data_IF_235370597201
#
_entry.id   IF_235370597201
#
_cell.length_a   1.000
_cell.length_b   1.000
_cell.length_c   1.000
_cell.angle_alpha   90.00
_cell.angle_beta   90.00
_cell.angle_gamma   90.00
#
_symmetry.space_group_name_H-M   'P 1'
#
loop_
_entity.id
_entity.type
_entity.pdbx_description
1 polymer ?
#
# COMPACT_ATOMS: atom_id res chain seq x y z
N UNK A 1 -0.65 -26.47 -14.43
CA UNK A 1 -2.11 -25.84 -14.69
C UNK A 1 -1.74 -24.61 -13.98
N UNK A 2 -0.90 -23.51 -14.22
CA UNK A 2 -0.99 -21.92 -12.64
C UNK A 2 -0.84 -21.54 -13.28
N UNK A 3 -1.25 -20.89 -14.43
CA UNK A 3 -0.91 -19.92 -16.02
C UNK A 3 -1.98 -18.67 -16.04
N UNK A 4 -3.42 -19.59 -15.52
CA UNK A 4 -4.77 -18.74 -16.47
C UNK A 4 -5.08 -18.22 -15.01
N UNK A 5 -4.81 -18.14 -13.72
CA UNK A 5 -5.40 -17.08 -12.39
C UNK A 5 -4.38 -15.92 -12.27
N UNK A 6 -3.51 -15.74 -13.09
CA UNK A 6 -3.09 -14.43 -12.97
C UNK A 6 -3.55 -13.41 -13.96
N UNK A 7 -4.02 -14.21 -15.41
CA UNK A 7 -4.33 -12.70 -16.46
C UNK A 7 -6.11 -12.65 -15.53
N UNK A 8 -6.46 -13.10 -14.96
CA UNK A 8 -7.96 -12.90 -14.54
C UNK A 8 -7.99 -11.44 -13.32
N UNK A 9 -6.42 -11.47 -13.09
CA UNK A 9 -6.42 -10.12 -11.83
C UNK A 9 -6.06 -8.66 -12.30
N UNK A 10 -5.63 -9.00 -14.14
CA UNK A 10 -5.52 -7.90 -14.96
C UNK A 10 -6.75 -7.29 -15.40
N UNK A 11 -7.80 -8.11 -15.44
CA UNK A 11 -8.98 -8.02 -16.57
C UNK A 11 -10.12 -6.88 -15.27
N UNK A 12 -9.87 -7.51 -14.12
CA UNK A 12 -10.86 -6.76 -13.29
C UNK A 12 -10.76 -4.98 -13.42
N UNK A 13 -9.45 -4.93 -12.70
CA UNK A 13 -8.83 -3.56 -12.82
C UNK A 13 -9.08 -2.33 -14.01
N UNK A 14 -8.93 -2.93 -15.38
CA UNK A 14 -9.04 -2.30 -16.63
C UNK A 14 -10.40 -2.46 -16.52
N UNK A 15 -11.58 -2.79 -16.40
CA UNK A 15 -13.26 -2.36 -15.99
C UNK A 15 -13.23 -1.26 -15.64
N UNK A 16 -12.79 -1.29 -13.98
CA UNK A 16 -13.32 -0.61 -13.49
C UNK A 16 -12.96 1.03 -13.56
N UNK A 17 -11.65 1.17 -14.43
CA UNK A 17 -10.90 2.39 -14.60
C UNK A 17 -12.26 2.93 -16.17
N UNK A 18 -12.77 2.08 -16.87
CA UNK A 18 -13.45 2.82 -17.92
C UNK A 18 -14.97 2.87 -17.59
N UNK A 19 -15.74 2.51 -16.58
CA UNK A 19 -16.60 2.92 -15.93
C UNK A 19 -16.95 4.37 -15.12
N UNK A 20 -16.03 4.87 -14.61
CA UNK A 20 -15.65 5.95 -14.04
C UNK A 20 -15.62 7.37 -14.97
N UNK A 21 -15.95 7.02 -16.05
CA UNK A 21 -16.32 8.40 -17.05
C UNK A 21 -17.55 8.51 -17.91
N UNK A 22 -18.72 8.00 -17.59
CA UNK A 22 -19.61 7.70 -17.98
C UNK A 22 -21.09 8.15 -16.87
N UNK A 23 -20.80 9.14 -16.82
CA UNK A 23 -22.13 10.15 -15.61
C UNK A 23 -21.80 11.22 -15.09
N UNK A 24 -22.79 12.24 -16.29
CA UNK A 24 -22.31 13.66 -15.99
C UNK A 24 -22.20 14.64 -17.17
N UNK A 25 -23.36 14.41 -17.99
CA UNK A 25 -23.65 15.42 -18.93
C UNK A 25 -25.34 15.12 -18.57
N UNK A 26 -25.71 16.36 -18.29
CA UNK A 26 -27.12 16.98 -18.08
C UNK A 26 -27.21 18.57 -18.73
N UNK A 27 -27.92 18.32 -20.18
CA UNK A 27 -28.98 19.48 -20.28
C UNK A 27 -28.38 21.08 -20.37
N UNK A 28 -28.02 21.32 -21.90
CA UNK A 28 -28.46 22.58 -22.17
C UNK A 28 -29.13 22.80 -23.34
N UNK A 29 -30.42 22.44 -23.43
CA UNK A 29 -31.18 22.20 -24.31
C UNK A 29 -31.69 23.64 -25.15
N UNK A 30 -30.79 24.01 -26.42
CA UNK A 30 -31.22 24.85 -27.19
C UNK A 30 -32.32 24.74 -27.59
N UNK A 31 -33.68 25.22 -27.31
CA UNK A 31 -34.85 25.09 -27.96
C UNK A 31 -34.85 26.66 -28.95
N UNK A 32 -33.97 26.13 -30.43
CA UNK A 32 -34.47 26.97 -31.47
C UNK A 32 -35.51 26.85 -32.16
N UNK A 33 -36.06 27.99 -32.60
CA UNK A 33 -37.26 28.25 -32.96
C UNK A 33 -37.92 27.59 -34.58
N UNK A 34 -38.80 26.26 -34.41
CA UNK A 34 -39.84 26.50 -35.55
C UNK A 34 -40.90 26.58 -35.04
N UNK A 35 -42.32 27.08 -35.76
CA UNK A 35 -43.34 26.85 -35.96
C UNK A 35 -44.00 28.10 -36.26
N UNK A 36 -43.93 28.17 -37.78
CA UNK A 36 -44.72 29.28 -38.25
C UNK A 36 -46.27 28.33 -38.68
N UNK A 37 -47.37 28.70 -37.34
CA UNK A 37 -48.40 28.01 -37.65
C UNK A 37 -49.43 29.89 -37.72
N UNK A 38 -49.24 30.16 -39.07
CA UNK A 38 -50.07 31.52 -39.48
C UNK A 38 -51.44 30.84 -38.98
N UNK A 39 -52.15 31.79 -37.60
CA UNK A 39 -53.71 31.24 -38.05
C UNK A 39 -54.57 32.45 -38.62
N UNK A 40 -55.51 31.99 -39.67
CA UNK A 40 -56.44 32.47 -40.04
C UNK A 40 -57.15 33.42 -39.93
N UNK A 41 -56.71 34.61 -40.55
CA UNK A 41 -57.89 35.91 -40.27
C UNK A 41 -59.16 35.25 -40.09
N UNK A 42 -59.77 35.63 -38.99
CA UNK A 42 -61.60 35.47 -38.44
C UNK A 42 -61.47 37.06 -38.72
N UNK A 43 -62.18 37.70 -38.98
CA UNK A 43 -62.95 39.37 -38.83
C UNK A 43 -63.73 39.14 -37.69
N UNK A 44 -62.85 40.07 -36.89
CA UNK A 44 -62.97 40.96 -35.86
C UNK A 44 -64.20 42.17 -36.12
N UNK A 45 -65.11 42.12 -36.05
CA UNK A 45 -66.08 43.89 -35.85
C UNK A 45 -65.35 44.53 -35.30
N UNK A 46 -65.44 45.79 -35.91
CA UNK A 46 -64.88 47.07 -35.23
C UNK A 46 -65.87 47.44 -33.38
N UNK A 47 -64.76 47.52 -32.61
CA UNK A 47 -65.02 47.25 -31.48
C UNK A 47 -65.03 49.27 -31.19
N UNK A 48 -66.03 49.63 -30.47
CA UNK A 48 -65.22 51.05 -30.71
C UNK A 48 -64.54 51.61 -29.11
N UNK A 49 -63.43 52.46 -28.93
CA UNK A 49 -62.27 52.10 -27.72
C UNK A 49 -63.04 52.20 -27.10
N UNK A 50 -62.78 51.26 -25.37
CA UNK A 50 -63.50 51.26 -24.60
C UNK A 50 -62.72 52.65 -24.05
N UNK A 51 -63.85 53.18 -23.12
CA UNK A 51 -63.68 54.19 -22.47
C UNK A 51 -63.25 53.99 -21.36
N UNK A 52 -61.92 54.47 -21.27
CA UNK A 52 -61.16 53.87 -19.52
C UNK A 52 -62.05 54.82 -18.61
N UNK A 53 -62.72 53.85 -17.30
CA UNK A 53 -62.83 54.70 -16.58
C UNK A 53 -61.89 55.49 -16.15
N UNK A 54 -62.32 56.53 -15.37
CA UNK A 54 -61.13 57.89 -15.03
C UNK A 54 -61.08 57.73 -13.37
N UNK A 55 -59.43 57.37 -13.49
CA UNK A 55 -59.00 57.89 -12.37
C UNK A 55 -58.87 57.04 -10.99
N UNK A 56 -58.23 55.55 -11.39
CA UNK A 56 -57.09 55.19 -10.41
C UNK A 56 -55.93 55.99 -10.48
N UNK A 57 -55.51 56.70 -9.76
CA UNK A 57 -53.86 57.50 -9.45
C UNK A 57 -53.20 56.05 -9.78
N UNK A 58 -52.47 55.62 -10.54
CA UNK A 58 -51.44 54.63 -10.80
C UNK A 58 -50.17 55.12 -10.01
N UNK A 59 -49.79 54.96 -8.53
CA UNK A 59 -49.14 55.56 -7.37
C UNK A 59 -47.71 55.13 -8.09
N UNK A 60 -47.14 55.86 -8.58
CA UNK A 60 -45.79 55.57 -9.22
C UNK A 60 -44.63 55.49 -8.32
N UNK A 61 -44.76 55.84 -7.33
CA UNK A 61 -43.95 55.52 -5.73
C UNK A 61 -44.56 53.98 -4.99
N UNK A 62 -45.93 53.52 -5.36
CA UNK A 62 -46.38 51.97 -4.58
C UNK A 62 -45.80 51.64 -6.11
N UNK A 63 -45.79 51.58 -7.03
CA UNK A 63 -45.67 50.79 -8.25
C UNK A 63 -43.95 50.24 -7.93
N UNK A 64 -43.24 51.46 -7.43
CA UNK A 64 -41.64 51.39 -6.88
C UNK A 64 -41.52 50.39 -5.72
N UNK A 65 -41.95 50.98 -4.61
CA UNK A 65 -42.24 50.35 -3.37
C UNK A 65 -42.66 48.43 -3.73
N UNK A 66 -43.29 47.96 -4.21
CA UNK A 66 -43.91 47.01 -4.99
C UNK A 66 -42.88 46.15 -5.61
N UNK A 67 -42.21 47.27 -6.79
CA UNK A 67 -41.28 46.51 -7.24
C UNK A 67 -39.82 45.63 -6.19
N UNK A 68 -39.44 46.85 -5.38
CA UNK A 68 -38.58 46.57 -4.55
C UNK A 68 -38.42 45.71 -3.29
N UNK A 69 -40.04 45.69 -3.08
CA UNK A 69 -40.82 44.25 -1.65
C UNK A 69 -40.44 43.31 -2.35
N UNK A 70 -40.84 42.89 -3.53
CA UNK A 70 -40.81 41.61 -4.95
C UNK A 70 -39.19 41.18 -5.03
N UNK A 71 -38.36 42.18 -5.67
CA UNK A 71 -37.33 41.67 -5.73
C UNK A 71 -36.37 41.49 -4.18
N UNK A 72 -36.59 41.90 -3.38
CA UNK A 72 -36.52 41.31 -1.66
C UNK A 72 -36.78 40.37 -1.58
N UNK A 73 -38.26 39.75 -1.67
CA UNK A 73 -38.79 38.42 -1.41
C UNK A 73 -38.04 37.48 -2.51
N UNK A 74 -38.11 37.93 -3.47
CA UNK A 74 -37.57 36.57 -4.70
C UNK A 74 -35.90 36.38 -4.37
N UNK A 75 -34.88 37.48 -3.54
CA UNK A 75 -33.87 37.77 -3.27
C UNK A 75 -33.81 36.63 -2.52
N UNK A 76 -34.37 36.76 -1.18
CA UNK A 76 -34.30 36.25 0.19
C UNK A 76 -34.96 34.62 -0.51
N UNK A 77 -36.18 34.48 -1.26
CA UNK A 77 -36.27 32.89 -1.67
C UNK A 77 -35.33 32.13 -2.02
N UNK A 78 -34.55 32.75 -3.39
CA UNK A 78 -33.18 32.14 -4.17
C UNK A 78 -32.75 32.13 -3.35
N UNK A 79 -32.13 33.09 -2.42
CA UNK A 79 -30.86 32.88 -0.92
C UNK A 79 -31.62 31.50 -0.48
N UNK A 80 -32.40 31.57 0.35
CA UNK A 80 -32.94 30.52 1.36
C UNK A 80 -33.14 29.18 0.50
N UNK A 81 -33.67 28.69 -1.00
CA UNK A 81 -33.59 27.60 -1.89
C UNK A 81 -31.93 27.29 -2.36
N UNK A 82 -31.31 28.27 -2.54
CA UNK A 82 -30.07 27.52 -2.42
C UNK A 82 -29.20 27.07 -2.26
N UNK A 83 -29.31 27.42 -0.62
CA UNK A 83 -28.65 27.21 0.30
C UNK A 83 -29.36 25.94 1.11
N UNK A 84 -30.26 25.93 1.21
CA UNK A 84 -31.29 25.07 1.64
C UNK A 84 -31.12 23.27 0.42
N UNK A 85 -31.18 23.92 -0.29
CA UNK A 85 -31.00 22.97 -1.73
C UNK A 85 -29.22 22.16 -1.76
N UNK A 86 -28.12 23.06 -1.61
CA UNK A 86 -26.78 22.89 -1.42
C UNK A 86 -26.16 22.10 -0.06
N UNK A 87 -27.40 22.39 0.75
CA UNK A 87 -27.14 21.67 2.31
C UNK A 87 -27.70 20.24 2.19
N UNK A 88 -29.27 19.70 1.51
CA UNK A 88 -28.95 18.36 1.45
C UNK A 88 -28.59 17.59 0.59
N UNK A 89 -27.70 18.17 -0.73
CA UNK A 89 -27.17 17.92 -1.63
C UNK A 89 -25.72 17.18 -1.00
N UNK A 90 -25.31 17.97 0.40
CA UNK A 90 -23.80 18.23 0.74
C UNK A 90 -24.03 16.53 1.77
N UNK A 91 -25.53 16.60 2.88
CA UNK A 91 -25.76 15.73 3.55
C UNK A 91 -26.02 14.72 2.57
N UNK A 92 -26.74 14.17 1.82
CA UNK A 92 -26.89 13.11 1.19
C UNK A 92 -24.97 12.65 0.52
N UNK A 93 -24.61 13.50 0.14
CA UNK A 93 -22.91 13.12 -0.16
C UNK A 93 -22.30 12.58 0.52
N UNK A 94 -22.41 13.34 1.70
CA UNK A 94 -21.65 12.57 3.12
C UNK A 94 -21.97 11.46 3.52
N UNK A 95 -23.56 11.09 3.64
CA UNK A 95 -24.26 10.03 3.99
C UNK A 95 -23.81 8.70 3.39
N UNK A 96 -23.66 9.13 1.60
CA UNK A 96 -23.10 8.17 0.20
C UNK A 96 -21.39 7.78 1.08
N UNK A 97 -21.02 8.69 1.18
CA UNK A 97 -19.34 8.66 1.43
C UNK A 97 -19.25 7.74 2.78
N UNK A 98 -19.83 8.05 3.46
CA UNK A 98 -19.96 7.07 4.88
C UNK A 98 -20.38 5.53 4.63
N UNK A 99 -21.33 5.58 3.44
CA UNK A 99 -21.56 3.99 3.39
C UNK A 99 -20.40 3.27 2.55
N UNK A 100 -20.22 3.98 1.91
CA UNK A 100 -18.86 3.43 0.70
C UNK A 100 -17.94 3.37 1.54
N UNK A 101 -17.15 4.42 2.72
CA UNK A 101 -16.17 3.73 3.76
C UNK A 101 -16.47 2.98 4.52
N UNK A 102 -17.75 2.56 5.37
CA UNK A 102 -17.95 1.21 5.90
C UNK A 102 -18.26 0.08 4.70
N UNK A 103 -18.47 0.26 3.73
CA UNK A 103 -18.11 -1.04 3.08
C UNK A 103 -16.77 -1.43 2.76
N UNK A 104 -16.53 -0.33 2.13
CA UNK A 104 -14.62 -0.58 2.09
C UNK A 104 -13.79 -1.07 3.74
N UNK A 105 -14.13 -0.45 4.48
CA UNK A 105 -13.58 -1.10 6.09
C UNK A 105 -14.20 -2.54 6.24
N UNK A 106 -15.15 -3.21 6.05
CA UNK A 106 -15.51 -4.32 6.46
C UNK A 106 -15.23 -5.27 5.30
N UNK A 107 -14.89 -4.71 4.02
CA UNK A 107 -14.19 -5.57 3.00
C UNK A 107 -12.78 -5.88 3.41
N UNK A 108 -12.05 -5.06 4.15
CA UNK A 108 -10.65 -4.29 4.38
C UNK A 108 -10.21 -5.61 5.86
N UNK A 109 -11.61 -5.81 6.54
CA UNK A 109 -11.43 -6.51 7.60
C UNK A 109 -11.98 -8.07 7.44
N UNK A 110 -12.62 -8.58 6.24
CA UNK A 110 -12.88 -9.40 5.63
C UNK A 110 -11.90 -10.27 5.40
N UNK A 111 -10.87 -9.39 4.81
CA UNK A 111 -9.89 -10.05 4.05
C UNK A 111 -8.71 -9.99 5.21
N UNK A 112 -8.44 -9.61 5.98
CA UNK A 112 -7.59 -10.17 7.49
C UNK A 112 -8.06 -10.92 8.25
N UNK A 113 -9.47 -10.89 8.58
CA UNK A 113 -9.89 -12.30 9.06
C UNK A 113 -9.65 -13.60 7.94
N UNK A 114 -9.82 -13.52 7.10
CA UNK A 114 -9.11 -14.88 5.92
C UNK A 114 -7.78 -14.63 5.66
N UNK A 115 -7.13 -14.44 5.99
CA UNK A 115 -5.76 -14.04 5.80
C UNK A 115 -4.93 -14.52 7.27
N UNK A 116 -5.41 -13.89 8.37
CA UNK A 116 -5.11 -14.42 9.27
C UNK A 116 -5.65 -15.82 10.10
N UNK A 117 -6.66 -16.26 9.39
CA UNK A 117 -7.21 -17.98 9.58
C UNK A 117 -6.63 -18.79 8.70
N UNK A 118 -6.56 -18.20 7.96
CA UNK A 118 -5.09 -18.94 6.65
C UNK A 118 -3.82 -19.01 6.95
N UNK A 119 -3.09 -18.11 7.76
CA UNK A 119 -1.75 -17.96 8.41
C UNK A 119 -1.79 -19.01 9.62
N UNK A 120 -3.22 -19.09 10.15
CA UNK A 120 -3.62 -20.02 11.63
C UNK A 120 -2.99 -21.51 11.48
N UNK A 121 -4.22 -21.47 10.30
CA UNK A 121 -3.98 -23.01 9.59
C UNK A 121 -2.52 -23.61 8.82
N UNK A 122 -2.38 -22.69 8.49
CA UNK A 122 -0.48 -22.84 7.94
C UNK A 122 0.19 -23.20 8.86
N UNK A 123 0.56 -22.17 10.24
CA UNK A 123 0.93 -22.39 11.52
C UNK A 123 0.82 -24.07 12.32
N UNK A 124 -0.64 -24.17 12.22
CA UNK A 124 -0.93 -25.52 12.98
C UNK A 124 -0.29 -26.86 12.57
N UNK A 125 -0.01 -26.21 10.87
CA UNK A 125 0.07 -27.71 9.78
C UNK A 125 1.65 -27.72 10.45
N UNK A 126 2.34 -26.38 10.04
CA UNK A 126 3.68 -26.74 10.55
C UNK A 126 4.46 -26.83 12.18
N UNK A 127 3.57 -26.64 13.23
CA UNK A 127 3.68 -27.06 14.37
C UNK A 127 3.51 -28.39 14.82
N UNK A 128 2.06 -28.99 14.04
CA UNK A 128 2.09 -30.55 13.73
C UNK A 128 3.53 -30.85 13.03
N UNK A 129 3.67 -30.60 12.51
CA UNK A 129 4.94 -31.06 11.54
C UNK A 129 6.12 -31.12 12.69
N UNK A 130 6.77 -30.14 12.89
CA UNK A 130 7.55 -29.80 13.89
C UNK A 130 7.05 -30.36 15.23
N UNK A 131 6.56 -31.14 15.55
CA UNK A 131 6.18 -32.31 17.32
C UNK A 131 6.36 -33.29 16.49
N UNK A 132 6.07 -33.69 15.18
CA UNK A 132 5.76 -34.88 14.56
C UNK A 132 7.43 -35.39 14.10
N UNK A 133 8.40 -34.03 14.11
CA UNK A 133 9.47 -34.54 13.56
C UNK A 133 10.50 -34.51 15.19
N UNK A 134 9.88 -33.87 16.00
CA UNK A 134 10.87 -33.80 17.48
C UNK A 134 10.29 -35.46 18.01
N UNK A 135 9.03 -35.94 17.84
CA UNK A 135 8.90 -36.93 18.39
C UNK A 135 9.25 -38.13 17.58
N UNK A 136 9.99 -38.26 16.10
CA UNK A 136 10.31 -38.84 15.24
C UNK A 136 12.38 -38.98 16.01
N UNK A 137 12.49 -37.78 15.77
CA UNK A 137 13.89 -37.40 16.10
C UNK A 137 14.19 -37.87 17.70
N UNK A 138 13.25 -38.10 19.01
CA UNK A 138 12.75 -38.66 19.90
C UNK A 138 13.30 -39.91 19.72
N UNK A 139 12.31 -40.81 19.18
CA UNK A 139 12.63 -41.95 19.01
C UNK A 139 14.29 -42.16 18.51
N UNK A 140 14.72 -41.73 17.22
CA UNK A 140 15.86 -41.90 16.84
C UNK A 140 16.86 -41.88 17.88
N UNK A 141 16.60 -40.71 18.44
CA UNK A 141 17.76 -40.17 19.72
C UNK A 141 17.73 -41.26 20.53
N UNK A 142 16.89 -42.41 20.89
CA UNK A 142 16.85 -43.26 21.75
C UNK A 142 17.31 -44.59 21.22
N UNK A 143 17.35 -44.71 19.80
CA UNK A 143 18.13 -45.82 19.45
C UNK A 143 19.42 -45.72 18.72
N UNK A 144 20.01 -44.09 18.61
CA UNK A 144 21.38 -44.12 18.83
C UNK A 144 21.92 -43.59 19.72
N UNK A 145 21.25 -43.57 21.51
CA UNK A 145 21.74 -43.48 22.60
C UNK A 145 22.59 -45.18 23.30
N UNK A 146 23.01 -45.74 22.15
CA UNK A 146 24.30 -46.77 22.49
C UNK A 146 25.57 -45.84 22.49
N UNK A 147 25.77 -45.31 21.78
CA UNK A 147 27.17 -44.21 21.52
C UNK A 147 27.70 -42.58 21.53
N UNK A 148 26.94 -42.24 22.36
CA UNK A 148 27.85 -40.80 22.55
C UNK A 148 27.44 -39.25 22.25
N UNK A 149 26.00 -39.43 22.13
CA UNK A 149 25.30 -37.88 21.85
C UNK A 149 24.99 -37.50 23.53
N UNK A 150 25.13 -37.75 24.88
CA UNK A 150 25.06 -37.09 25.81
C UNK A 150 26.14 -35.26 25.82
N UNK A 151 27.01 -35.22 25.07
CA UNK A 151 27.44 -33.90 25.02
C UNK A 151 27.21 -32.84 24.22
N UNK A 152 25.89 -32.92 23.24
CA UNK A 152 25.46 -32.12 21.88
C UNK A 152 23.59 -31.79 22.86
N UNK A 153 23.07 -32.40 23.76
CA UNK A 153 21.52 -32.26 24.24
C UNK A 153 21.28 -31.37 25.04
N UNK A 154 22.64 -30.97 25.88
CA UNK A 154 22.24 -29.26 26.75
C UNK A 154 22.50 -28.03 26.08
N UNK A 155 22.70 -28.27 25.05
CA UNK A 155 23.04 -27.00 24.63
C UNK A 155 21.84 -26.18 23.35
N UNK A 156 20.62 -27.23 23.51
CA UNK A 156 19.49 -26.58 22.69
C UNK A 156 18.10 -26.35 23.82
N UNK A 157 18.31 -25.35 24.66
CA UNK A 157 17.45 -24.84 25.55
C UNK A 157 17.04 -23.69 24.97
N UNK A 158 17.42 -22.73 23.76
CA UNK A 158 16.83 -22.03 22.83
C UNK A 158 17.39 -21.81 21.79
N UNK A 159 16.22 -21.75 20.95
CA UNK A 159 16.24 -21.47 19.11
C UNK A 159 17.93 -20.79 19.04
N UNK A 160 18.88 -21.31 18.99
CA UNK A 160 20.13 -20.62 18.21
C UNK A 160 19.30 -20.11 17.02
N UNK A 161 19.96 -18.71 16.68
CA UNK A 161 19.19 -18.59 14.92
C UNK A 161 20.15 -19.19 14.26
N UNK A 162 19.42 -19.83 13.09
CA UNK A 162 20.83 -20.07 12.17
C UNK A 162 21.88 -19.01 11.41
N UNK A 163 22.95 -19.26 11.20
CA UNK A 163 23.97 -18.46 10.67
C UNK A 163 23.66 -17.67 10.15
N UNK A 164 22.05 -18.11 8.98
CA UNK A 164 21.61 -17.17 7.70
C UNK A 164 20.77 -16.35 8.48
N UNK A 165 20.12 -16.89 9.58
CA UNK A 165 18.59 -15.66 10.11
C UNK A 165 19.94 -14.80 11.01
N UNK A 166 20.83 -15.02 11.72
CA UNK A 166 21.82 -14.08 12.01
C UNK A 166 22.25 -12.94 11.30
N UNK A 167 22.70 -13.46 10.11
CA UNK A 167 23.08 -12.79 8.52
C UNK A 167 21.84 -11.69 8.69
N UNK A 168 20.72 -12.34 8.50
CA UNK A 168 20.06 -11.28 7.93
C UNK A 168 19.08 -10.67 8.80
N UNK A 169 18.86 -10.76 10.18
CA UNK A 169 19.06 -10.40 11.33
C UNK A 169 20.21 -9.09 11.50
N UNK A 170 21.45 -9.07 11.78
CA UNK A 170 22.47 -8.01 11.52
C UNK A 170 22.09 -7.34 10.49
N UNK A 171 22.27 -7.57 8.95
CA UNK A 171 21.96 -7.07 7.90
C UNK A 171 21.09 -6.13 8.06
N UNK A 172 19.78 -6.47 8.36
CA UNK A 172 18.03 -5.39 8.64
C UNK A 172 19.06 -4.59 9.83
N UNK A 173 19.65 -4.58 10.70
CA UNK A 173 19.88 -3.91 11.96
C UNK A 173 20.81 -2.67 11.00
N UNK A 174 21.89 -2.94 10.57
CA UNK A 174 22.43 -2.38 9.92
C UNK A 174 21.82 -1.22 8.35
N UNK A 175 20.31 -1.77 7.95
CA UNK A 175 19.84 -1.22 7.53
C UNK A 175 19.27 -0.23 7.66
N UNK A 176 19.69 1.25 7.35
CA UNK A 176 18.67 2.42 8.03
C UNK A 176 17.40 2.37 6.81
N UNK A 177 16.36 2.87 6.91
CA UNK A 177 15.43 3.38 6.27
C UNK A 177 15.74 4.18 5.69
N UNK A 178 15.18 4.33 4.23
CA UNK A 178 16.02 6.14 3.50
C UNK A 178 14.42 6.79 3.63
N UNK A 179 14.58 8.04 3.33
CA UNK A 179 13.13 8.98 4.05
C UNK A 179 13.48 10.47 2.69
N UNK A 180 13.37 10.16 1.62
CA UNK A 180 13.59 11.39 1.04
C UNK A 180 12.83 12.17 0.81
N UNK A 181 11.41 12.12 0.66
CA UNK A 181 10.01 12.41 0.26
C UNK A 181 10.28 14.10 0.17
N UNK A 182 10.86 14.66 1.22
CA UNK A 182 10.52 16.03 2.16
C UNK A 182 12.10 16.49 2.18
N UNK A 183 12.64 16.28 1.79
CA UNK A 183 13.75 16.88 1.65
C UNK A 183 13.70 17.96 0.44
N UNK A 184 14.67 18.96 0.84
CA UNK A 184 15.27 20.02 -0.09
C UNK A 184 16.58 19.39 -0.66
N UNK A 185 16.65 19.81 -2.24
CA UNK A 185 17.96 19.79 -2.90
C UNK A 185 19.16 20.06 -2.22
N UNK A 186 19.37 20.92 -1.41
CA UNK A 186 21.16 21.09 -0.50
C UNK A 186 20.77 19.56 0.03
N UNK A 187 20.06 19.50 1.36
CA UNK A 187 20.18 18.63 1.86
C UNK A 187 19.77 17.22 1.65
N UNK A 188 19.35 16.84 0.08
CA UNK A 188 19.33 15.83 -0.46
C UNK A 188 20.64 15.72 -1.27
N UNK A 189 21.57 16.25 -1.83
CA UNK A 189 22.86 16.94 -2.02
C UNK A 189 23.76 16.22 -0.71
N UNK A 190 23.50 16.80 0.80
CA UNK A 190 24.23 16.47 1.72
C UNK A 190 23.85 14.65 1.91
N UNK A 191 22.75 14.69 1.72
CA UNK A 191 22.46 13.03 2.01
C UNK A 191 23.02 11.61 0.94
N UNK A 192 23.38 12.16 -0.20
CA UNK A 192 23.69 11.82 -1.25
C UNK A 192 25.38 11.60 -0.78
N UNK A 193 26.16 12.46 -0.25
CA UNK A 193 27.02 12.28 -0.16
C UNK A 193 27.53 11.69 1.20
N UNK A 194 26.46 11.74 2.36
CA UNK A 194 26.67 10.89 3.43
C UNK A 194 26.38 9.74 3.17
N UNK A 195 25.79 8.82 2.42
CA UNK A 195 25.08 7.65 1.20
C UNK A 195 26.99 6.77 0.90
N UNK A 196 27.95 8.39 -0.20
CA UNK A 196 28.31 7.53 -1.07
C UNK A 196 29.88 7.62 0.02
N UNK A 197 30.38 8.62 0.96
CA UNK A 197 31.07 7.78 2.03
C UNK A 197 30.67 6.79 2.84
N UNK A 198 29.54 6.16 2.79
CA UNK A 198 29.26 4.84 3.85
C UNK A 198 29.33 3.68 2.88
N UNK A 199 29.00 3.97 1.41
CA UNK A 199 29.42 3.21 0.60
C UNK A 199 30.69 2.73 0.17
N UNK A 200 31.65 3.67 0.34
CA UNK A 200 33.36 4.26 0.26
C UNK A 200 33.64 2.87 1.40
N UNK A 201 33.67 3.66 2.60
CA UNK A 201 33.80 2.57 3.64
C UNK A 201 33.46 1.44 3.88
N UNK A 202 32.54 0.66 3.45
CA UNK A 202 32.00 -0.41 3.59
C UNK A 202 33.00 -1.34 2.02
N UNK A 203 32.80 -0.11 1.22
CA UNK A 203 34.36 -1.32 -0.14
C UNK A 203 35.44 -0.99 0.50
N UNK A 204 35.96 -0.33 1.18
CA UNK A 204 37.57 -0.40 1.97
C UNK A 204 37.25 -1.49 2.75
N UNK A 205 36.77 -1.88 4.03
CA UNK A 205 36.34 -2.77 5.00
C UNK A 205 36.15 -4.06 4.49
N UNK A 206 35.61 -4.19 2.83
CA UNK A 206 35.41 -5.56 2.48
C UNK A 206 36.91 -5.68 1.28
N UNK A 207 37.45 -4.79 1.08
CA UNK A 207 39.04 -5.11 0.73
C UNK A 207 39.72 -5.59 2.18
N UNK A 208 39.79 -4.66 2.97
CA UNK A 208 40.68 -5.43 3.97
C UNK A 208 40.63 -6.64 4.46
N UNK A 209 39.52 -6.75 4.84
CA UNK A 209 38.87 -8.31 5.06
C UNK A 209 38.76 -9.61 3.99
N UNK A 210 38.99 -9.23 2.64
CA UNK A 210 39.21 -9.83 1.69
C UNK A 210 41.37 -10.64 1.74
N UNK A 211 41.71 -8.95 2.08
CA UNK A 211 43.39 -9.17 2.30
C UNK A 211 43.65 -10.16 3.12
N UNK A 212 43.15 -9.86 4.62
CA UNK A 212 43.44 -10.26 5.83
C UNK A 212 42.88 -11.97 5.49
N UNK A 213 41.81 -12.57 4.75
CA UNK A 213 41.62 -13.48 4.53
C UNK A 213 42.89 -14.30 3.67
N UNK A 214 43.10 -13.50 2.94
CA UNK A 214 44.12 -14.30 2.10
C UNK A 214 45.27 -14.18 2.66
N UNK A 215 45.35 -13.15 3.88
CA UNK A 215 46.83 -13.81 4.37
C UNK A 215 46.89 -15.17 5.67
N UNK A 216 45.61 -15.29 6.32
CA UNK A 216 44.97 -16.14 6.81
C UNK A 216 45.40 -17.62 6.12
N UNK A 217 44.51 -17.60 5.18
CA UNK A 217 44.83 -19.09 4.49
C UNK A 217 46.07 -19.08 3.91
N UNK A 218 47.33 -18.11 3.73
CA UNK A 218 48.65 -18.68 3.72
C UNK A 218 49.14 -19.35 5.32
N UNK A 219 48.77 -18.74 5.91
CA UNK A 219 49.46 -18.52 7.61
C UNK A 219 48.76 -20.13 7.50
N UNK A 220 47.24 -21.10 7.20
CA UNK A 220 46.98 -22.27 7.86
C UNK A 220 47.72 -22.86 6.83
N UNK A 221 47.89 -22.77 5.79
CA UNK A 221 49.00 -23.39 4.79
C UNK A 221 50.33 -23.87 5.44
N UNK A 222 50.81 -22.14 5.93
CA UNK A 222 51.77 -22.77 6.31
C UNK A 222 51.95 -23.49 7.77
N UNK A 223 50.96 -23.51 8.31
CA UNK A 223 50.79 -24.15 9.89
C UNK A 223 50.55 -25.67 9.69
N UNK A 224 49.68 -26.15 8.56
CA UNK A 224 49.17 -27.35 8.29
C UNK A 224 50.99 -28.20 7.53
N UNK A 225 51.63 -27.76 7.20
CA UNK A 225 53.29 -28.03 6.73
C UNK A 225 54.20 -28.12 8.23
N UNK A 226 53.77 -27.11 9.13
CA UNK A 226 54.96 -27.50 9.73
C UNK A 226 54.19 -28.67 11.02
N UNK A 227 52.55 -28.64 11.41
CA UNK A 227 52.70 -29.90 11.90
C UNK A 227 52.95 -31.37 11.17
N UNK A 228 52.22 -30.92 9.91
CA UNK A 228 52.57 -32.48 8.94
C UNK A 228 54.36 -32.81 9.51
N UNK A 229 55.40 -31.50 9.58
CA UNK A 229 56.58 -32.21 9.83
C UNK A 229 56.91 -32.43 10.97
N UNK A 230 55.96 -31.93 11.84
CA UNK A 230 56.32 -31.91 13.55
C UNK A 230 55.70 -33.32 14.10
N UNK A 231 54.71 -33.62 13.12
CA UNK A 231 54.10 -35.69 13.56
C UNK A 231 54.55 -36.22 12.85
N UNK A 232 55.83 -36.22 11.84
CA UNK A 232 56.63 -37.28 11.52
C UNK A 232 57.21 -37.16 12.27
N UNK A 233 57.01 -38.16 13.13
CA UNK A 233 57.74 -38.40 14.21
C UNK A 233 58.74 -39.99 13.71
N UNK A 234 59.44 -40.34 13.35
CA UNK A 234 59.77 -41.73 12.41
C UNK A 234 58.98 -42.76 13.02
N UNK A 235 58.17 -43.53 12.07
CA UNK A 235 57.70 -44.84 12.16
C UNK A 235 59.09 -45.69 13.33
N UNK A 236 58.85 -46.09 14.47
CA UNK A 236 59.82 -47.05 15.36
C UNK A 236 60.12 -48.33 14.47
N UNK A 237 59.45 -48.40 13.21
CA UNK A 237 60.05 -49.26 11.92
C UNK A 237 61.02 -48.71 11.34
N UNK A 238 61.17 -47.74 11.18
CA UNK A 238 62.32 -46.88 10.48
C UNK A 238 63.33 -46.39 11.49
N UNK A 239 63.50 -46.65 12.59
CA UNK A 239 64.60 -46.44 13.40
C UNK A 239 65.14 -47.81 13.89
N UNK A 240 64.59 -48.94 13.63
CA UNK A 240 65.11 -49.90 14.56
C UNK A 240 65.71 -50.95 13.08
N UNK A 241 65.42 -50.47 11.64
CA UNK A 241 66.13 -51.07 10.43
C UNK A 241 67.83 -50.31 10.50
N UNK A 242 68.82 -50.28 11.56
CA UNK A 242 70.28 -50.08 11.41
C UNK A 242 70.87 -50.98 12.36
N UNK A 243 71.51 -52.15 11.22
CA UNK A 243 72.38 -52.98 11.96
C UNK A 243 71.53 -54.43 12.13
#
# INVERSE_FOLDING_TARGET
QSGDEAEHWNAEEEEEEKEEKKEGHVEESEHEEESKRWFKTTYVPNIAPPKLPEGEKVDFDDLHRKRLEKDFNDLQTLIEVHFSSRQKEEEELIALRNRIERRRSDRAEQQRVRAEQERERQARLTEERVRREEEAAKLRAEEDSFGGYLQKVDQKKGKKLTAREEKKKALMERRKPLNIDHLNQEKLAEKAQDLWQWLHQLHAEKFELAEKLKRQKYDIYVLRNRVKKTGQTPRLSELFNIK
#
